data_IF_718862218356
#
_entry.id   IF_718862218356
#
_cell.length_a   1.000
_cell.length_b   1.000
_cell.length_c   1.000
_cell.angle_alpha   90.00
_cell.angle_beta   90.00
_cell.angle_gamma   90.00
#
_symmetry.space_group_name_H-M   'P 1'
#
loop_
_entity.id
_entity.type
_entity.pdbx_description
1 polymer ?
#
# COMPACT_ATOMS: atom_id res chain seq x y z
N UNK A 1 -14.64 11.08 8.51
CA UNK A 1 -13.57 10.13 8.81
C UNK A 1 -12.89 11.33 7.54
N UNK A 2 -13.12 10.94 6.28
CA UNK A 2 -12.13 11.00 4.97
C UNK A 2 -11.67 12.31 5.00
N UNK A 3 -12.44 13.21 5.45
CA UNK A 3 -12.23 14.92 5.81
C UNK A 3 -11.83 15.70 7.04
N UNK A 4 -11.50 14.27 7.84
CA UNK A 4 -11.44 15.02 8.96
C UNK A 4 -9.75 14.65 9.47
N UNK A 5 -8.97 13.73 9.04
CA UNK A 5 -7.33 13.28 8.96
C UNK A 5 -7.16 13.66 7.52
N UNK A 6 -6.70 15.12 7.24
CA UNK A 6 -5.65 15.69 5.95
C UNK A 6 -4.67 16.74 6.69
N UNK A 7 -3.75 17.00 5.96
CA UNK A 7 -3.36 16.35 4.38
C UNK A 7 -2.86 14.41 4.72
N UNK A 8 -3.34 13.71 3.81
CA UNK A 8 -2.72 12.40 3.75
C UNK A 8 -1.28 12.21 2.26
N UNK A 9 -0.50 11.36 3.33
CA UNK A 9 0.43 11.64 2.22
C UNK A 9 -0.42 10.70 1.35
N UNK A 10 0.40 10.31 0.00
CA UNK A 10 0.02 9.04 -0.75
C UNK A 10 1.06 7.91 -1.08
N UNK A 11 1.35 6.72 -0.37
CA UNK A 11 2.03 5.85 -0.86
C UNK A 11 1.37 4.94 -2.48
N UNK A 12 2.27 5.37 -3.20
CA UNK A 12 2.26 4.70 -4.83
C UNK A 12 2.86 3.36 -4.79
N UNK A 13 2.12 2.49 -4.75
CA UNK A 13 2.84 0.96 -3.64
C UNK A 13 2.99 -0.01 -5.39
N UNK A 14 3.71 -0.13 -5.78
CA UNK A 14 4.35 -1.01 -6.78
C UNK A 14 4.73 -2.80 -6.18
N UNK A 15 4.26 -3.94 -7.19
CA UNK A 15 4.35 -4.76 -6.74
C UNK A 15 4.19 -5.80 -7.58
N UNK A 16 5.13 -6.77 -7.65
CA UNK A 16 5.16 -7.97 -8.57
C UNK A 16 4.20 -9.32 -8.10
N UNK A 17 3.20 -9.97 -8.52
CA UNK A 17 2.44 -11.06 -8.15
C UNK A 17 3.97 -12.31 -8.77
N UNK A 18 3.52 -13.48 -7.74
CA UNK A 18 4.23 -14.46 -7.83
C UNK A 18 4.42 -14.99 -9.48
N UNK A 19 3.24 -14.82 -10.26
CA UNK A 19 3.20 -15.01 -11.93
C UNK A 19 3.84 -13.87 -12.65
N UNK A 20 4.68 -13.13 -11.87
CA UNK A 20 5.35 -11.93 -12.68
C UNK A 20 4.63 -10.49 -13.22
N UNK A 21 3.37 -10.75 -12.55
CA UNK A 21 2.39 -9.65 -13.07
C UNK A 21 2.75 -8.44 -12.55
N UNK A 22 3.16 -7.19 -13.30
CA UNK A 22 3.19 -5.79 -12.48
C UNK A 22 1.81 -5.56 -12.31
N UNK A 23 1.86 -4.69 -10.89
CA UNK A 23 0.50 -3.83 -10.11
C UNK A 23 1.47 -2.90 -9.38
N UNK A 24 0.60 -2.14 -9.41
CA UNK A 24 0.52 -0.51 -9.18
C UNK A 24 -0.50 0.13 -8.75
N UNK A 25 -0.71 0.52 -7.22
CA UNK A 25 -1.93 1.58 -6.63
C UNK A 25 -1.50 2.36 -5.62
N UNK A 26 -2.68 3.20 -5.58
CA UNK A 26 -2.23 4.60 -4.50
C UNK A 26 -2.91 4.19 -3.00
N UNK A 27 -2.36 4.56 -2.05
CA UNK A 27 -2.80 4.32 -0.75
C UNK A 27 -2.37 5.57 -0.11
N UNK A 28 -3.84 6.18 0.46
CA UNK A 28 -3.36 7.03 1.43
C UNK A 28 -3.57 7.01 3.21
N UNK A 29 -3.81 6.05 3.33
CA UNK A 29 -3.71 5.14 4.80
C UNK A 29 -2.24 5.04 4.70
N UNK A 30 -1.23 6.40 4.96
CA UNK A 30 0.09 5.52 4.75
C UNK A 30 0.56 6.34 5.60
N UNK A 31 1.54 6.30 6.69
CA UNK A 31 2.22 6.93 7.65
C UNK A 31 4.07 6.17 7.60
N UNK A 32 4.97 7.06 8.44
CA UNK A 32 6.10 6.41 9.16
C UNK A 32 5.64 5.54 10.36
N UNK A 33 6.61 4.81 11.07
CA UNK A 33 6.20 4.43 11.92
C UNK A 33 7.64 4.35 13.06
N UNK A 34 8.68 4.28 12.70
CA UNK A 34 10.10 4.25 13.16
C UNK A 34 11.50 4.89 12.47
N UNK A 35 12.36 5.20 12.93
CA UNK A 35 13.46 5.69 12.52
C UNK A 35 14.44 4.60 12.22
N UNK A 36 14.27 3.75 13.53
CA UNK A 36 15.21 2.55 13.97
C UNK A 36 14.81 1.43 14.59
N UNK A 37 14.75 0.51 13.23
CA UNK A 37 14.85 0.76 12.21
C UNK A 37 13.62 1.21 11.46
N UNK A 38 14.52 1.84 9.85
CA UNK A 38 13.50 2.67 9.24
C UNK A 38 12.25 1.21 9.13
N UNK A 39 10.86 1.86 9.27
CA UNK A 39 9.74 1.63 9.40
C UNK A 39 8.90 2.33 8.75
N UNK A 40 8.09 1.94 7.77
CA UNK A 40 6.62 2.97 7.32
C UNK A 40 5.15 1.77 7.10
N UNK A 41 4.74 2.46 7.39
CA UNK A 41 3.00 1.43 7.32
C UNK A 41 2.04 2.36 6.48
N UNK A 42 1.08 1.48 5.88
CA UNK A 42 0.22 1.77 5.07
C UNK A 42 -0.71 0.77 5.03
N UNK A 43 -2.24 1.14 4.71
CA UNK A 43 -3.46 0.22 5.35
C UNK A 43 -4.18 -0.15 3.82
N UNK A 44 -4.04 -1.70 3.16
CA UNK A 44 -4.83 -2.06 2.17
C UNK A 44 -5.99 -1.78 2.73
N UNK A 45 -7.33 -0.69 2.39
CA UNK A 45 -8.51 -1.75 2.78
C UNK A 45 -8.98 -2.93 1.63
N UNK A 46 -9.94 -3.43 2.43
CA UNK A 46 -10.78 -4.60 1.12
C UNK A 46 -11.30 -3.85 -0.05
N UNK A 47 -11.93 -4.64 -0.93
CA UNK A 47 -12.18 -3.69 -2.58
C UNK A 47 -14.04 -3.66 -1.98
N UNK A 48 -13.96 -2.55 -1.83
CA UNK A 48 -15.72 -2.14 -1.48
C UNK A 48 -17.09 -2.70 -2.16
N UNK A 49 -16.57 -3.20 -3.15
CA UNK A 49 -17.80 -4.08 -3.85
C UNK A 49 -17.56 -5.74 -3.59
N UNK A 50 -16.77 -5.90 -3.47
CA UNK A 50 -16.87 -7.58 -3.17
C UNK A 50 -16.15 -8.44 -1.58
N UNK A 51 -15.52 -7.17 -1.31
CA UNK A 51 -14.67 -7.77 0.04
C UNK A 51 -13.45 -8.48 -0.02
N UNK A 52 -13.08 -8.44 -0.98
CA UNK A 52 -11.74 -9.40 -1.69
C UNK A 52 -10.44 -8.20 -1.19
N UNK A 53 -9.78 -9.14 -0.98
CA UNK A 53 -7.96 -8.35 -0.85
C UNK A 53 -7.70 -7.60 -2.34
N UNK A 54 -6.90 -6.41 -2.17
CA UNK A 54 -6.36 -5.80 -3.10
C UNK A 54 -5.31 -6.71 -3.85
N UNK A 55 -4.90 -6.36 -4.87
CA UNK A 55 -3.98 -7.19 -5.50
C UNK A 55 -2.57 -6.48 -5.03
N UNK A 56 -2.63 -6.02 -4.62
CA UNK A 56 -1.07 -5.40 -3.78
C UNK A 56 -0.74 -6.16 -2.52
N UNK A 57 -1.99 -6.26 -1.67
CA UNK A 57 -1.93 -6.86 -0.47
C UNK A 57 -1.64 -9.05 -0.99
N UNK A 58 -2.15 -9.13 -1.98
CA UNK A 58 -2.08 -10.70 -2.17
C UNK A 58 -0.11 -10.84 -2.52
N UNK A 59 -0.05 -9.81 -3.55
CA UNK A 59 1.28 -9.83 -4.03
C UNK A 59 2.07 -9.64 -3.12
N UNK A 60 2.39 -8.74 -1.95
CA UNK A 60 2.86 -8.75 -1.09
C UNK A 60 3.27 -9.75 0.01
N UNK A 61 2.07 -10.46 0.17
CA UNK A 61 2.41 -11.68 1.29
C UNK A 61 2.68 -13.07 0.53
N UNK A 62 2.40 -13.12 -0.68
CA UNK A 62 3.56 -14.07 -1.69
C UNK A 62 4.75 -13.64 -1.83
N UNK A 63 5.36 -12.09 -2.27
CA UNK A 63 6.49 -12.08 -2.40
C UNK A 63 7.54 -11.86 -1.20
N UNK A 64 6.95 -11.10 -0.27
CA UNK A 64 7.13 -10.54 0.78
C UNK A 64 7.95 -9.28 0.31
N UNK A 65 7.99 -8.39 -1.14
CA UNK A 65 8.78 -7.59 -1.37
C UNK A 65 7.53 -6.51 -2.02
N UNK A 66 7.70 -5.04 -1.71
CA UNK A 66 7.17 -3.66 -2.53
C UNK A 66 7.99 -3.03 -2.67
N UNK A 67 7.68 -1.71 -3.37
CA UNK A 67 7.96 -0.36 -3.33
C UNK A 67 7.35 0.84 -3.31
N UNK A 68 7.52 1.64 -2.06
CA UNK A 68 6.76 2.87 -1.78
C UNK A 68 6.78 3.91 -2.50
N UNK A 69 6.54 4.42 -3.85
CA UNK A 69 7.18 5.71 -4.62
C UNK A 69 6.16 6.67 -3.59
N UNK A 70 6.88 7.76 -3.77
CA UNK A 70 6.45 9.29 -2.74
C UNK A 70 5.77 9.88 -4.14
N UNK A 71 4.40 10.12 -4.53
CA UNK A 71 3.92 11.29 -5.15
C UNK A 71 4.44 13.09 -4.88
N UNK A 72 4.97 13.55 -6.32
CA UNK A 72 5.30 14.64 -5.92
C UNK A 72 4.71 15.55 -7.09
#
# INVERSE_FOLDING_TARGET
MIGSVVPRPIAFVSTISSEGKQNVAPFSYFNGVCSKPPTIMFAPARRGWDGDEKDTLINIRETNEFVVNIVS
#
